data_IF_802045357480
#
_entry.id   IF_802045357480
#
_cell.length_a   1.000
_cell.length_b   1.000
_cell.length_c   1.000
_cell.angle_alpha   90.00
_cell.angle_beta   90.00
_cell.angle_gamma   90.00
#
_symmetry.space_group_name_H-M   'P 1'
#
loop_
_entity.id
_entity.type
_entity.pdbx_description
1 polymer ?
#
# COMPACT_ATOMS: atom_id res chain seq x y z
N UNK A 1 13.99 2.25 6.20
CA UNK A 1 12.53 2.40 5.42
C UNK A 1 11.96 2.53 7.33
N UNK A 2 11.09 3.56 7.37
CA UNK A 2 10.59 3.73 8.54
C UNK A 2 8.95 4.42 8.00
N UNK A 3 8.58 3.67 8.15
CA UNK A 3 6.54 3.38 8.44
C UNK A 3 6.18 4.69 9.15
N UNK A 4 5.22 5.68 8.95
CA UNK A 4 4.47 6.28 10.35
C UNK A 4 3.13 5.62 9.87
N UNK A 5 2.24 5.47 10.47
CA UNK A 5 0.76 5.19 10.34
C UNK A 5 -0.07 6.06 11.08
N UNK A 6 -1.30 6.14 11.11
CA UNK A 6 -2.00 7.12 11.99
C UNK A 6 -3.94 6.50 10.81
N UNK A 7 -5.27 6.66 12.27
CA UNK A 7 -5.89 6.89 11.79
C UNK A 7 -6.59 7.77 10.74
N UNK A 8 -7.78 7.63 9.72
CA UNK A 8 -7.86 8.20 8.58
C UNK A 8 -7.88 9.78 9.10
N UNK A 9 -7.81 10.50 8.74
CA UNK A 9 -8.15 12.60 8.49
C UNK A 9 -7.86 12.79 7.60
N UNK A 10 -8.87 14.24 6.99
CA UNK A 10 -8.58 14.67 5.81
C UNK A 10 -7.36 15.23 5.87
N UNK A 11 -6.66 15.38 4.60
CA UNK A 11 -5.25 16.25 4.16
C UNK A 11 -5.02 16.72 3.03
N UNK A 12 -4.68 17.38 2.62
CA UNK A 12 -3.58 18.09 1.39
C UNK A 12 -2.80 16.87 1.02
N UNK A 13 -2.52 16.88 -0.39
CA UNK A 13 -1.78 15.93 -1.11
C UNK A 13 -0.85 17.12 -1.73
N UNK A 14 0.25 16.34 -2.10
CA UNK A 14 1.79 17.23 -2.48
C UNK A 14 1.00 18.41 -3.78
N UNK A 15 0.08 17.94 -4.82
CA UNK A 15 -0.47 18.48 -5.48
C UNK A 15 -1.37 19.65 -5.32
N UNK A 16 -1.49 19.72 -3.97
CA UNK A 16 -2.62 20.25 -3.38
C UNK A 16 -4.05 20.15 -3.71
N UNK A 17 -4.52 18.88 -4.17
CA UNK A 17 -5.88 18.24 -3.79
C UNK A 17 -6.36 18.04 -2.32
N UNK A 18 -7.44 17.81 -2.08
CA UNK A 18 -7.78 16.99 -1.32
C UNK A 18 -8.08 15.73 -0.92
N UNK A 19 -7.59 15.07 0.24
CA UNK A 19 -7.84 13.79 0.44
C UNK A 19 -8.93 13.63 1.85
N UNK A 20 -10.14 13.26 1.42
CA UNK A 20 -11.13 13.22 2.73
C UNK A 20 -10.85 11.77 3.34
N UNK A 21 -11.45 12.11 4.68
CA UNK A 21 -11.15 10.85 6.05
C UNK A 21 -12.27 9.18 5.04
N UNK A 22 -12.86 9.77 4.40
CA UNK A 22 -13.57 8.64 4.00
C UNK A 22 -13.05 7.57 2.91
N UNK A 23 -12.15 8.59 2.35
CA UNK A 23 -11.18 8.04 1.15
C UNK A 23 -10.33 7.00 1.29
N UNK A 24 -10.30 6.94 2.56
CA UNK A 24 -9.11 5.99 2.96
C UNK A 24 -9.48 5.20 4.60
N UNK A 25 -8.06 4.17 4.78
CA UNK A 25 -8.23 3.11 5.78
C UNK A 25 -7.69 3.56 6.75
N UNK A 26 -6.38 4.13 6.16
CA UNK A 26 -4.78 4.97 7.56
C UNK A 26 -4.29 6.10 6.37
N UNK A 27 -3.88 6.31 7.51
CA UNK A 27 -2.43 7.20 6.71
C UNK A 27 -1.10 6.72 7.00
N UNK A 28 -0.75 6.85 5.44
CA UNK A 28 0.89 6.58 5.73
C UNK A 28 2.02 6.67 5.38
N UNK A 29 2.92 7.47 5.82
CA UNK A 29 4.42 8.03 5.74
C UNK A 29 5.44 7.20 5.35
N UNK A 30 6.05 7.29 4.30
CA UNK A 30 7.06 6.61 4.26
C UNK A 30 8.22 8.06 4.10
N UNK A 31 9.36 7.00 5.01
CA UNK A 31 11.16 7.68 5.59
C UNK A 31 11.88 6.65 4.69
N UNK A 32 12.60 7.14 3.73
CA UNK A 32 13.76 6.37 2.77
C UNK A 32 14.91 7.05 2.66
N UNK A 33 15.91 7.00 3.20
CA UNK A 33 17.52 7.65 2.58
C UNK A 33 17.39 8.83 3.30
N UNK A 34 16.50 9.25 4.65
CA UNK A 34 16.13 10.44 5.45
C UNK A 34 15.31 11.32 4.18
N UNK A 35 14.21 11.18 3.72
CA UNK A 35 13.55 11.67 3.09
C UNK A 35 12.58 10.99 3.43
N UNK A 36 11.33 11.89 3.24
CA UNK A 36 9.87 11.31 3.06
C UNK A 36 9.57 10.95 1.75
N UNK A 37 9.04 9.56 1.45
CA UNK A 37 8.48 9.47 0.02
C UNK A 37 7.30 9.81 0.05
N UNK A 38 7.38 9.90 -1.74
CA UNK A 38 6.44 11.12 -1.62
C UNK A 38 4.55 10.39 -2.45
N UNK A 39 5.03 8.83 -2.20
CA UNK A 39 3.85 8.06 -2.59
C UNK A 39 4.29 7.41 -1.38
N UNK A 40 3.60 5.78 -1.61
CA UNK A 40 3.76 4.50 -1.12
C UNK A 40 4.42 3.81 -2.22
N UNK A 41 5.78 3.12 -1.39
CA UNK A 41 6.51 1.57 -2.10
C UNK A 41 5.28 0.88 -2.17
N UNK A 42 5.75 -0.17 -3.25
CA UNK A 42 4.31 -0.92 -3.58
C UNK A 42 5.12 -2.25 -2.72
N UNK A 43 6.35 -2.39 -2.20
CA UNK A 43 6.49 -3.69 -1.26
C UNK A 43 6.00 -2.97 0.16
N UNK A 44 5.88 -1.66 0.24
CA UNK A 44 5.69 -1.37 1.93
C UNK A 44 4.08 -1.24 2.09
N UNK A 45 3.43 -0.94 0.41
CA UNK A 45 1.81 -0.80 0.56
C UNK A 45 1.14 -2.38 0.89
N UNK A 46 2.09 -3.54 0.25
CA UNK A 46 1.57 -5.15 0.67
C UNK A 46 1.98 -5.09 1.93
N UNK A 47 2.97 -4.74 2.99
CA UNK A 47 3.34 -4.61 4.18
C UNK A 47 2.19 -4.41 5.28
N UNK A 48 1.87 -3.08 4.44
CA UNK A 48 1.08 -2.24 5.74
C UNK A 48 -0.74 -3.19 5.26
N UNK A 49 -0.83 -3.83 3.79
CA UNK A 49 -2.08 -4.39 3.99
C UNK A 49 -1.79 -6.02 5.02
N UNK A 50 -1.03 -6.56 4.65
CA UNK A 50 -0.68 -7.89 5.92
C UNK A 50 -1.14 -7.14 7.37
N UNK A 51 -0.26 -6.09 7.71
CA UNK A 51 -0.19 -5.94 8.90
C UNK A 51 -1.67 -5.13 9.66
N UNK A 52 -2.51 -4.35 8.92
CA UNK A 52 -3.59 -4.60 8.88
C UNK A 52 -4.70 -5.50 9.53
N UNK A 53 -4.35 -6.92 8.97
CA UNK A 53 -4.99 -8.09 9.20
C UNK A 53 -4.81 -8.74 10.66
N UNK A 54 -3.57 -8.18 11.04
CA UNK A 54 -2.15 -9.21 11.72
C UNK A 54 -3.18 -8.25 13.32
N UNK A 55 -3.84 -9.39 14.31
CA UNK A 55 -4.13 -8.63 15.68
C UNK A 55 -3.29 -8.25 16.36
N UNK A 56 -3.58 -7.18 16.82
CA UNK A 56 -2.64 -6.30 18.20
C UNK A 56 -1.51 -5.95 17.42
N UNK A 57 -1.61 -6.11 16.11
CA UNK A 57 0.02 -4.87 15.17
C UNK A 57 -0.91 -3.78 15.52
N UNK A 58 0.52 -2.55 15.13
CA UNK A 58 0.23 -0.94 15.64
C UNK A 58 -1.13 -0.74 13.97
N UNK A 59 -0.52 -1.43 13.04
CA UNK A 59 -1.41 -0.99 11.70
C UNK A 59 -3.05 -1.18 12.02
N UNK A 60 -3.24 -2.68 12.45
CA UNK A 60 -4.69 -2.92 12.32
C UNK A 60 -5.07 -2.20 13.96
N UNK A 61 -4.57 -1.43 14.59
CA UNK A 61 -5.04 -0.79 15.40
C UNK A 61 -5.88 0.87 15.29
N UNK A 62 -5.00 1.11 13.81
CA UNK A 62 -5.27 2.30 13.72
C UNK A 62 -5.86 2.38 11.91
N UNK A 63 -5.93 1.27 11.51
CA UNK A 63 -6.92 1.10 10.11
C UNK A 63 -8.46 1.13 10.68
N UNK A 64 -9.18 1.83 9.59
CA UNK A 64 -10.71 1.17 9.49
C UNK A 64 -10.58 -0.10 8.95
N UNK A 65 -11.58 -0.98 9.13
CA UNK A 65 -11.84 -2.52 8.36
C UNK A 65 -12.57 -2.45 7.77
N UNK A 66 -12.24 -2.72 6.38
CA UNK A 66 -13.25 -2.75 5.27
C UNK A 66 -13.50 -4.61 4.93
N UNK A 67 -14.75 -4.74 4.97
CA UNK A 67 -14.13 -6.13 4.36
C UNK A 67 -14.77 -6.56 2.96
N UNK A 68 -14.33 -5.92 2.03
CA UNK A 68 -14.36 -5.94 1.05
C UNK A 68 -13.06 -6.72 0.10
N UNK A 69 -11.92 -7.29 1.11
CA UNK A 69 -10.65 -7.36 0.71
C UNK A 69 -9.67 -6.35 -0.01
N UNK A 70 -10.13 -5.15 0.89
CA UNK A 70 -9.19 -4.26 0.19
C UNK A 70 -8.33 -3.03 1.66
N UNK A 71 -6.96 -2.49 1.63
CA UNK A 71 -6.74 -1.40 2.09
C UNK A 71 -6.73 -0.51 1.59
N UNK A 72 -7.55 0.54 1.61
CA UNK A 72 -6.85 2.43 0.94
C UNK A 72 -5.84 2.83 1.99
N UNK A 73 -4.73 2.91 1.42
CA UNK A 73 -4.02 3.85 2.03
C UNK A 73 -3.46 5.52 1.63
N UNK A 74 -3.89 6.19 2.66
CA UNK A 74 -3.84 7.87 2.71
C UNK A 74 -2.25 8.08 2.46
N UNK A 75 -1.44 8.81 1.32
CA UNK A 75 -0.23 9.07 1.05
C UNK A 75 0.15 10.30 0.89
N UNK A 76 1.55 10.97 0.51
CA UNK A 76 1.76 12.28 0.19
C UNK A 76 0.77 12.96 -1.09
N UNK A 77 1.00 11.51 -1.80
CA UNK A 77 0.38 11.88 -3.46
C UNK A 77 -1.14 11.95 -3.44
N UNK A 78 -2.00 11.11 -2.81
CA UNK A 78 -3.06 10.49 -2.93
C UNK A 78 -3.70 9.37 -2.59
N UNK A 79 -4.21 8.28 -2.76
CA UNK A 79 -4.74 7.16 -2.27
C UNK A 79 -4.56 6.25 -2.68
N UNK A 80 -3.71 4.94 -2.33
CA UNK A 80 -3.50 3.22 -3.18
C UNK A 80 -4.32 2.77 -2.28
N UNK A 81 -5.49 1.88 -2.91
CA UNK A 81 -5.75 0.51 -3.05
C UNK A 81 -4.78 -0.88 -3.14
N UNK A 82 -4.45 -1.34 -2.02
CA UNK A 82 -4.34 -3.03 -1.81
C UNK A 82 -5.18 -3.39 -1.76
N UNK A 83 -5.10 -4.70 -1.76
CA UNK A 83 -5.35 -6.05 -2.36
C UNK A 83 -5.49 -6.70 -0.75
N UNK A 84 -5.65 -7.40 0.22
CA UNK A 84 -5.45 -8.31 1.07
C UNK A 84 -6.92 -9.23 1.73
N UNK A 85 -6.69 -10.45 0.91
CA UNK A 85 -7.89 -11.53 1.36
C UNK A 85 -7.06 -12.43 2.43
N UNK A 86 -7.35 -12.42 3.56
CA UNK A 86 -7.20 -13.25 4.41
C UNK A 86 -8.13 -14.04 5.19
N UNK A 87 -7.55 -15.22 5.45
CA UNK A 87 -8.18 -16.15 6.61
C UNK A 87 -7.38 -16.54 8.35
N UNK A 88 -8.67 -15.44 9.07
CA UNK A 88 -8.48 -15.11 10.34
C UNK A 88 -8.18 -16.24 11.10
N UNK A 89 -7.07 -16.64 11.58
CA UNK A 89 -6.79 -17.41 12.76
C UNK A 89 -6.34 -17.06 14.24
N UNK A 90 -6.56 -17.83 15.15
CA UNK A 90 -6.95 -17.57 16.35
C UNK A 90 -5.59 -16.13 17.23
N UNK A 91 -4.02 -16.83 16.32
CA UNK A 91 -3.19 -15.81 17.07
C UNK A 91 -2.34 -15.22 15.64
N UNK A 92 -3.02 -15.81 14.20
CA UNK A 92 -1.69 -15.61 13.07
C UNK A 92 -3.05 -15.22 11.73
N UNK A 93 -2.28 -14.84 10.86
CA UNK A 93 -3.32 -14.85 9.93
C UNK A 93 -2.55 -14.95 8.45
N UNK A 94 -3.57 -16.22 7.77
CA UNK A 94 -2.89 -16.62 6.88
C UNK A 94 -3.70 -15.64 5.19
N UNK A 95 -2.74 -15.57 4.47
CA UNK A 95 -2.74 -14.59 3.10
C UNK A 95 -3.43 -15.72 2.08
N UNK A 96 -4.26 -15.28 1.32
CA UNK A 96 -4.55 -15.92 -0.09
C UNK A 96 -4.19 -14.95 -0.90
N UNK A 97 -4.54 -13.53 -0.51
CA UNK A 97 -3.92 -12.49 -1.55
C UNK A 97 -3.24 -10.87 -1.05
N UNK A 98 -1.80 -10.85 -1.45
CA UNK A 98 -1.47 -9.59 -1.22
C UNK A 98 -1.26 -8.68 -2.51
N UNK A 99 -1.90 -7.86 -2.51
CA UNK A 99 -1.33 -7.04 -4.06
C UNK A 99 -2.05 -5.80 -3.96
N UNK A 100 -1.33 -5.13 -5.24
CA UNK A 100 -1.41 -3.71 -4.88
C UNK A 100 -1.70 -3.03 -6.54
N UNK A 101 -2.67 -2.22 -6.94
CA UNK A 101 -3.13 -1.95 -8.34
C UNK A 101 -1.76 -0.55 -8.56
N UNK A 102 -1.61 -0.92 -10.19
CA UNK A 102 -0.95 0.13 -10.85
C UNK A 102 -1.67 0.29 -12.03
N UNK A 103 -1.51 1.44 -12.63
CA UNK A 103 -1.40 1.97 -14.55
C UNK A 103 -0.28 1.78 -14.69
N UNK A 104 -0.49 1.31 -15.85
CA UNK A 104 0.70 0.85 -17.11
C UNK A 104 0.11 2.06 -18.04
N UNK A 105 0.81 2.55 -18.91
CA UNK A 105 0.88 3.12 -20.64
C UNK A 105 1.99 2.29 -21.43
N UNK A 106 1.76 1.87 -22.75
CA UNK A 106 2.60 1.22 -23.50
C UNK A 106 3.68 2.39 -24.04
N UNK A 107 4.57 2.51 -24.00
CA UNK A 107 5.47 3.59 -24.35
C UNK A 107 6.36 3.36 -25.52
N UNK A 108 6.29 1.87 -25.81
CA UNK A 108 7.33 1.57 -26.91
C UNK A 108 7.11 0.08 -27.32
N UNK A 109 6.92 -0.23 -28.01
CA UNK A 109 6.87 -1.46 -28.76
C UNK A 109 8.31 -1.90 -29.31
N UNK A 110 8.93 -2.86 -29.67
CA UNK A 110 10.29 -3.55 -29.86
C UNK A 110 10.58 -4.86 -30.05
N UNK A 111 11.59 -5.04 -30.51
CA UNK A 111 12.60 -6.31 -30.53
C UNK A 111 13.74 -6.57 -29.74
N UNK A 112 13.41 -7.34 -28.35
CA UNK A 112 14.85 -7.36 -27.76
C UNK A 112 15.86 -8.64 -28.21
N UNK A 113 16.86 -8.41 -28.28
CA UNK A 113 17.78 -9.41 -28.76
C UNK A 113 18.67 -10.06 -27.37
N UNK A 114 18.57 -11.76 -26.96
CA UNK A 114 19.31 -12.64 -26.04
C UNK A 114 19.77 -13.08 -26.27
N UNK A 115 21.16 -13.77 -25.63
CA UNK A 115 21.67 -15.13 -26.33
C UNK A 115 20.64 -15.87 -25.95
N UNK A 116 21.00 -17.24 -26.72
CA UNK A 116 20.00 -18.08 -26.25
C UNK A 116 20.95 -19.31 -25.37
N UNK A 117 22.25 -19.17 -25.63
CA UNK A 117 22.99 -20.57 -25.04
C UNK A 117 24.18 -19.37 -23.97
N UNK A 118 24.53 -20.04 -23.45
CA UNK A 118 25.62 -19.67 -22.59
C UNK A 118 27.07 -21.16 -22.59
N UNK A 119 27.61 -20.43 -23.56
CA UNK A 119 28.74 -20.99 -24.00
C UNK A 119 29.78 -21.71 -22.50
#
# INVERSE_FOLDING_TARGET
MVGLVAAPKAYRTLSGGQVEENEMDLRARLIFMNRLHESIAGSASICLAAASRIPGSVVERVAEHRQDGQLLIGHPSGVTPTKVETHPGPHDATFDVLGFSRTARRLMDGTAYYPTERE
#
